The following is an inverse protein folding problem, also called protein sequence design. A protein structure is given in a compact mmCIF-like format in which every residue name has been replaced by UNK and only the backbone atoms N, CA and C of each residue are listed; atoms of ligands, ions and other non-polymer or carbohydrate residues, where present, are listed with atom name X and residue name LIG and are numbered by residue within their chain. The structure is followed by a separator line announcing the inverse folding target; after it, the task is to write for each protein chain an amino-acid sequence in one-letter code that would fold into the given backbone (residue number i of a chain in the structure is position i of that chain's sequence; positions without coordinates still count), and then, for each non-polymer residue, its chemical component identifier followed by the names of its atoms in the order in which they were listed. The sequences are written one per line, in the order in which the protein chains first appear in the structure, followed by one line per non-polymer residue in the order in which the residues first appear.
data_IF_908902430447
#
_entry.id   IF_908902430447
#
_cell.length_a   1.000
_cell.length_b   1.000
_cell.length_c   1.000
_cell.angle_alpha   90.00
_cell.angle_beta   90.00
_cell.angle_gamma   90.00
#
_symmetry.space_group_name_H-M   'P 1'
#
loop_
_entity.id
_entity.type
_entity.pdbx_description
1 polymer ?
#
# COMPACT_ATOMS: atom_id res chain seq x y z
N UNK A 1 6.30 -16.40 13.99
CA UNK A 1 5.59 -16.10 13.12
C UNK A 1 6.09 -16.83 11.87
N UNK A 2 4.77 -17.40 11.60
CA UNK A 2 5.24 -18.57 10.68
C UNK A 2 6.09 -18.04 9.34
N UNK A 3 7.15 -18.50 8.85
CA UNK A 3 8.03 -17.79 7.49
C UNK A 3 7.16 -17.26 6.37
N UNK A 4 7.16 -16.23 5.27
CA UNK A 4 6.65 -15.98 4.30
C UNK A 4 6.50 -17.54 3.54
N UNK A 5 7.54 -18.05 3.13
CA UNK A 5 7.77 -19.16 2.57
C UNK A 5 6.38 -20.35 3.09
N UNK A 6 6.25 -20.29 4.23
CA UNK A 6 5.26 -21.57 4.75
C UNK A 6 3.87 -20.80 4.56
N UNK A 7 3.36 -19.62 4.42
CA UNK A 7 2.51 -19.13 4.39
C UNK A 7 1.54 -19.20 2.87
N UNK A 8 2.71 -19.21 1.77
CA UNK A 8 2.57 -19.20 0.08
C UNK A 8 2.34 -20.24 -0.10
N UNK A 9 3.25 -21.45 0.75
CA UNK A 9 3.18 -22.84 0.51
C UNK A 9 1.61 -23.36 0.50
N UNK A 10 1.18 -22.89 1.64
CA UNK A 10 0.32 -23.09 2.47
C UNK A 10 -1.01 -23.11 1.37
N UNK A 11 -0.62 -21.70 1.26
CA UNK A 11 -2.02 -21.06 0.57
C UNK A 11 -2.62 -21.71 -0.96
N UNK A 12 -1.14 -22.21 -1.98
CA UNK A 12 -1.33 -22.35 -3.05
C UNK A 12 -1.82 -24.04 -3.07
N UNK A 13 -1.28 -24.59 -2.06
CA UNK A 13 -1.69 -26.18 -1.42
C UNK A 13 -3.16 -26.21 -1.33
N UNK A 14 -3.21 -25.11 -0.48
CA UNK A 14 -4.39 -25.65 0.01
C UNK A 14 -5.82 -25.36 -1.18
N UNK A 15 -5.69 -24.15 -2.27
CA UNK A 15 -6.48 -23.75 -3.39
C UNK A 15 -6.71 -24.96 -4.11
N UNK A 16 -5.04 -25.68 -4.56
CA UNK A 16 -5.20 -26.73 -5.25
C UNK A 16 -5.94 -27.93 -4.89
N UNK A 17 -5.79 -28.40 -3.56
CA UNK A 17 -6.69 -28.97 -3.20
C UNK A 17 -7.92 -29.14 -2.85
N UNK A 18 -8.80 -27.83 -3.04
CA UNK A 18 -10.27 -27.35 -2.97
C UNK A 18 -10.48 -27.53 -4.69
N UNK A 19 -10.21 -26.91 -5.66
CA UNK A 19 -9.93 -27.55 -6.98
C UNK A 19 -10.04 -28.46 -7.22
N UNK A 20 -9.07 -29.66 -7.21
CA UNK A 20 -9.25 -31.17 -7.07
C UNK A 20 -10.22 -31.48 -6.41
N UNK A 21 -10.91 -31.72 -5.68
CA UNK A 21 -11.97 -31.89 -4.84
C UNK A 21 -13.53 -31.62 -5.49
N UNK A 22 -13.24 -30.48 -5.74
CA UNK A 22 -14.54 -29.92 -6.45
C UNK A 22 -14.31 -30.26 -7.58
N UNK A 23 -13.28 -30.73 -8.72
CA UNK A 23 -13.38 -31.48 -9.60
C UNK A 23 -13.71 -32.92 -9.82
N UNK A 24 -13.21 -33.64 -9.08
CA UNK A 24 -13.72 -34.82 -8.73
C UNK A 24 -15.14 -35.36 -8.29
N UNK A 25 -15.77 -34.15 -7.41
CA UNK A 25 -16.60 -34.36 -7.01
C UNK A 25 -17.56 -33.99 -7.91
N UNK A 26 -17.89 -33.44 -9.17
CA UNK A 26 -18.18 -32.90 -10.14
C UNK A 26 -18.21 -34.32 -11.02
N UNK A 27 -16.83 -34.88 -11.45
CA UNK A 27 -17.15 -35.92 -12.02
C UNK A 27 -17.87 -37.12 -11.70
N UNK A 28 -17.34 -37.34 -10.71
CA UNK A 28 -18.02 -38.50 -9.91
C UNK A 28 -19.53 -38.34 -10.41
N UNK A 29 -20.26 -37.16 -9.65
CA UNK A 29 -21.94 -37.00 -9.55
C UNK A 29 -22.42 -37.31 -11.17
N UNK A 30 -21.70 -36.34 -12.31
CA UNK A 30 -21.65 -36.42 -13.34
C UNK A 30 -21.90 -37.94 -14.50
N UNK A 31 -21.09 -38.65 -13.65
CA UNK A 31 -20.78 -39.88 -14.00
C UNK A 31 -22.01 -40.77 -13.95
N UNK A 32 -21.82 -41.00 -12.38
CA UNK A 32 -23.09 -41.56 -11.87
C UNK A 32 -24.73 -40.80 -12.21
N UNK A 33 -24.67 -39.62 -12.68
CA UNK A 33 -25.88 -39.19 -13.47
C UNK A 33 -26.17 -39.94 -14.32
N UNK A 34 -25.01 -39.47 -15.56
CA UNK A 34 -24.87 -40.32 -16.66
C UNK A 34 -25.34 -41.74 -16.70
N UNK A 35 -24.81 -42.31 -15.54
CA UNK A 35 -25.49 -44.17 -15.95
C UNK A 35 -26.74 -44.11 -15.35
N UNK A 36 -27.47 -43.05 -14.44
CA UNK A 36 -29.09 -43.18 -13.97
C UNK A 36 -29.53 -43.23 -15.25
N UNK A 37 -29.43 -41.52 -15.92
CA UNK A 37 -30.01 -41.85 -17.63
C UNK A 37 -30.17 -42.71 -18.20
N UNK A 38 -28.94 -43.34 -18.53
CA UNK A 38 -28.64 -44.57 -19.56
C UNK A 38 -29.86 -45.77 -18.77
N UNK A 39 -29.55 -46.21 -17.80
CA UNK A 39 -30.65 -46.74 -17.20
C UNK A 39 -32.32 -46.77 -17.35
N UNK A 40 -32.59 -45.88 -17.33
CA UNK A 40 -33.74 -45.42 -17.69
C UNK A 40 -34.47 -45.25 -18.91
N UNK A 41 -33.38 -44.45 -19.90
CA UNK A 41 -33.50 -44.55 -21.06
C UNK A 41 -33.80 -46.02 -21.50
N UNK A 42 -33.13 -46.67 -21.63
CA UNK A 42 -32.86 -48.33 -22.07
C UNK A 42 -34.06 -48.96 -21.40
N UNK A 43 -34.65 -48.82 -20.18
CA UNK A 43 -36.16 -49.55 -19.35
C UNK A 43 -37.15 -49.15 -20.54
N UNK A 44 -36.71 -47.49 -20.75
CA UNK A 44 -38.29 -47.53 -21.46
C UNK A 44 -38.34 -47.34 -22.80
N UNK A 45 -37.26 -47.32 -23.64
CA UNK A 45 -37.01 -48.01 -25.03
C UNK A 45 -37.63 -49.51 -25.01
N UNK A 46 -37.26 -49.96 -23.88
CA UNK A 46 -37.64 -51.57 -23.95
C UNK A 46 -39.46 -51.90 -23.38
N UNK A 47 -39.52 -50.84 -22.88
CA UNK A 47 -41.27 -51.10 -22.27
C UNK A 47 -42.07 -50.40 -23.49
N UNK A 48 -41.48 -49.62 -24.51
CA UNK A 48 -42.34 -48.88 -25.34
C UNK A 48 -42.29 -50.12 -26.61
N UNK A 49 -41.11 -51.45 -26.50
CA UNK A 49 -41.51 -52.17 -27.48
C UNK A 49 -42.61 -53.29 -27.09
N UNK A 50 -42.46 -54.00 -25.91
CA UNK A 50 -43.40 -55.08 -24.80
C UNK A 50 -44.52 -54.45 -24.88
N UNK A 51 -45.20 -53.24 -24.42
CA UNK A 51 -46.22 -52.64 -24.40
C UNK A 51 -47.77 -52.59 -25.64
N UNK A 52 -46.81 -52.87 -26.73
CA UNK A 52 -48.24 -53.05 -27.53
C UNK A 52 -48.05 -54.53 -28.08
N UNK A 53 -46.90 -55.46 -27.85
CA UNK A 53 -47.86 -56.80 -27.57
C UNK A 53 -48.53 -57.05 -26.73
N UNK A 54 -48.06 -57.04 -25.51
CA UNK A 54 -49.22 -56.96 -24.24
C UNK A 54 -50.90 -56.73 -24.66
N UNK A 55 -50.61 -55.39 -25.47
CA UNK A 55 -52.24 -55.09 -25.30
C UNK A 55 -52.72 -55.60 -26.28
N UNK A 56 -52.17 -56.39 -27.63
CA UNK A 56 -52.50 -57.61 -28.77
C UNK A 56 -53.17 -58.33 -28.31
N UNK A 57 -52.44 -59.10 -27.32
CA UNK A 57 -52.73 -60.50 -26.69
C UNK A 57 -53.76 -60.00 -25.57
N UNK A 58 -53.56 -58.88 -24.94
CA UNK A 58 -55.53 -59.17 -24.78
C UNK A 58 -56.28 -59.22 -25.46
N UNK A 59 -56.44 -58.01 -26.27
CA UNK A 59 -57.57 -57.53 -26.82
C UNK A 59 -57.94 -59.17 -27.72
N UNK A 60 -57.13 -60.27 -27.75
CA UNK A 60 -57.48 -61.28 -28.21
C UNK A 60 -58.01 -62.63 -27.88
N UNK A 61 -57.31 -62.41 -26.58
CA UNK A 61 -57.96 -63.37 -25.71
C UNK A 61 -58.67 -62.98 -24.30
N UNK A 62 -59.29 -61.51 -24.41
CA UNK A 62 -59.93 -60.83 -23.37
C UNK A 62 -59.50 -61.11 -21.78
N UNK A 63 -58.10 -61.50 -21.81
CA UNK A 63 -57.52 -62.06 -20.06
C UNK A 63 -56.13 -62.10 -20.46
N UNK A 64 -55.02 -61.80 -19.09
CA UNK A 64 -54.25 -61.64 -19.27
C UNK A 64 -53.59 -63.43 -18.72
N UNK A 65 -53.31 -63.95 -19.76
CA UNK A 65 -52.84 -65.46 -19.24
C UNK A 65 -51.23 -65.38 -19.26
N UNK A 66 -50.55 -66.46 -18.61
CA UNK A 66 -49.15 -66.63 -18.63
C UNK A 66 -48.85 -67.08 -19.48
N UNK A 67 -49.29 -68.17 -20.33
CA UNK A 67 -48.87 -68.79 -21.54
C UNK A 67 -48.85 -67.66 -22.71
N UNK A 68 -49.55 -67.02 -23.43
CA UNK A 68 -50.46 -66.15 -23.82
C UNK A 68 -49.35 -64.86 -23.69
N UNK A 69 -49.23 -64.35 -22.83
CA UNK A 69 -48.06 -63.40 -22.42
C UNK A 69 -46.37 -63.88 -22.94
N UNK A 70 -46.56 -65.20 -22.24
CA UNK A 70 -45.17 -65.48 -22.78
C UNK A 70 -44.61 -65.93 -23.79
N UNK A 71 -45.47 -66.40 -24.93
CA UNK A 71 -45.13 -66.23 -26.21
C UNK A 71 -45.11 -64.93 -26.99
N UNK A 72 -45.67 -63.93 -26.27
CA UNK A 72 -45.93 -62.40 -26.89
C UNK A 72 -44.78 -61.96 -26.55
N UNK A 73 -44.14 -62.09 -25.15
CA UNK A 73 -43.28 -61.26 -25.33
C UNK A 73 -41.82 -62.09 -25.05
N UNK A 74 -41.22 -63.30 -24.88
CA UNK A 74 -40.37 -64.35 -25.37
C UNK A 74 -39.08 -63.77 -26.14
N UNK A 75 -40.17 -63.36 -27.87
CA UNK A 75 -39.21 -62.46 -28.83
C UNK A 75 -38.18 -61.35 -28.38
N UNK A 76 -38.61 -60.77 -27.48
CA UNK A 76 -38.35 -59.58 -27.06
C UNK A 76 -37.33 -59.27 -25.78
N UNK A 77 -37.14 -60.94 -25.29
CA UNK A 77 -36.62 -61.02 -23.95
C UNK A 77 -34.87 -60.82 -24.38
N UNK A 78 -34.18 -61.02 -23.09
CA UNK A 78 -33.16 -61.58 -23.20
C UNK A 78 -31.88 -61.63 -22.17
N UNK A 79 -30.94 -62.14 -21.94
CA UNK A 79 -30.04 -62.67 -20.60
C UNK A 79 -30.21 -61.52 -19.68
N UNK A 80 -30.07 -60.34 -20.03
CA UNK A 80 -29.92 -59.43 -19.24
C UNK A 80 -31.75 -58.58 -18.44
N UNK A 81 -32.92 -59.02 -18.90
CA UNK A 81 -33.70 -58.20 -18.76
C UNK A 81 -34.99 -59.05 -17.86
N UNK A 82 -35.46 -58.50 -16.94
CA UNK A 82 -36.18 -58.40 -16.34
C UNK A 82 -37.71 -57.93 -16.33
N UNK A 83 -38.70 -58.67 -17.24
CA UNK A 83 -40.04 -58.72 -17.27
C UNK A 83 -40.99 -59.36 -16.18
N UNK A 84 -41.96 -58.38 -15.30
CA UNK A 84 -42.91 -58.37 -14.31
C UNK A 84 -43.82 -58.39 -14.73
N UNK A 85 -44.98 -58.94 -15.24
CA UNK A 85 -46.26 -58.03 -15.35
C UNK A 85 -47.43 -58.99 -14.43
N UNK A 86 -48.09 -57.73 -13.81
CA UNK A 86 -49.47 -57.69 -13.12
C UNK A 86 -50.69 -57.38 -13.58
N UNK A 87 -51.96 -58.40 -13.11
CA UNK A 87 -53.01 -58.04 -13.14
C UNK A 87 -53.40 -56.77 -13.00
N UNK A 88 -54.65 -56.52 -13.18
CA UNK A 88 -55.08 -55.18 -12.64
C UNK A 88 -55.67 -54.92 -10.85
N UNK A 89 -55.69 -56.05 -10.65
CA UNK A 89 -55.45 -56.21 -9.42
C UNK A 89 -54.00 -56.50 -8.61
N UNK A 90 -52.93 -55.98 -9.14
CA UNK A 90 -51.59 -56.31 -8.63
C UNK A 90 -51.08 -57.37 -8.77
N UNK A 91 -51.63 -58.58 -8.84
CA UNK A 91 -51.17 -60.24 -8.80
C UNK A 91 -50.52 -60.35 -9.89
N UNK A 92 -49.39 -61.01 -9.55
CA UNK A 92 -48.08 -61.53 -10.82
C UNK A 92 -49.24 -62.53 -11.85
N UNK A 93 -48.53 -62.47 -12.56
CA UNK A 93 -49.33 -63.20 -14.04
C UNK A 93 -48.25 -64.00 -15.20
N UNK A 94 -47.05 -62.71 -15.17
CA UNK A 94 -46.02 -63.66 -15.88
C UNK A 94 -44.54 -62.75 -15.07
N UNK A 95 -43.74 -63.58 -14.82
CA UNK A 95 -42.12 -63.48 -14.07
C UNK A 95 -41.39 -63.93 -15.23
N UNK A 96 -40.50 -63.06 -15.85
CA UNK A 96 -39.31 -63.53 -17.04
C UNK A 96 -38.12 -62.77 -15.94
N UNK A 97 -37.68 -63.27 -15.94
CA UNK A 97 -35.95 -63.57 -15.68
C UNK A 97 -35.33 -64.05 -16.47
N UNK A 98 -34.06 -62.94 -17.18
CA UNK A 98 -33.38 -63.41 -17.71
C UNK A 98 -33.99 -64.50 -19.10
N UNK A 99 -34.68 -64.28 -20.05
CA UNK A 99 -35.49 -65.34 -20.50
C UNK A 99 -36.09 -66.23 -20.37
N UNK A 100 -36.20 -66.48 -18.82
CA UNK A 100 -36.80 -68.15 -18.54
C UNK A 100 -38.17 -67.25 -17.58
N UNK A 101 -38.87 -68.21 -17.37
CA UNK A 101 -40.31 -67.94 -16.96
C UNK A 101 -39.66 -68.46 -15.62
N UNK A 102 -39.55 -67.73 -14.05
CA UNK A 102 -39.35 -68.11 -12.95
C UNK A 102 -40.82 -67.76 -11.50
N UNK A 103 -40.86 -68.35 -11.02
CA UNK A 103 -41.30 -68.66 -10.09
C UNK A 103 -41.42 -67.58 -9.31
N UNK A 104 -42.45 -67.05 -8.47
CA UNK A 104 -43.14 -66.06 -7.45
C UNK A 104 -42.02 -66.13 -6.14
N UNK A 105 -41.93 -67.38 -5.57
CA UNK A 105 -40.99 -67.80 -4.55
C UNK A 105 -39.44 -67.26 -5.08
N UNK A 106 -38.95 -67.39 -6.62
CA UNK A 106 -37.70 -67.48 -6.56
C UNK A 106 -37.52 -66.06 -6.92
N UNK A 107 -38.48 -65.59 -7.79
CA UNK A 107 -38.39 -63.72 -7.77
C UNK A 107 -38.15 -63.12 -6.28
N UNK A 108 -38.94 -63.12 -5.68
CA UNK A 108 -39.07 -62.57 -4.49
C UNK A 108 -38.01 -63.42 -3.00
N UNK A 109 -37.04 -64.13 -3.30
CA UNK A 109 -35.47 -64.43 -3.06
C UNK A 109 -34.73 -63.63 -3.66
N UNK A 110 -35.02 -63.38 -4.68
CA UNK A 110 -34.14 -61.82 -5.77
C UNK A 110 -33.81 -60.36 -5.37
N UNK A 111 -35.28 -59.75 -5.17
CA UNK A 111 -35.60 -58.86 -5.28
C UNK A 111 -36.66 -58.52 -3.79
N UNK A 112 -36.50 -59.38 -3.06
CA UNK A 112 -37.58 -59.00 -1.75
C UNK A 112 -39.08 -59.64 -1.93
N UNK A 113 -40.03 -58.57 -1.28
CA UNK A 113 -41.06 -58.51 -1.76
C UNK A 113 -41.70 -57.69 -2.77
N UNK A 114 -42.16 -58.75 -4.24
CA UNK A 114 -42.92 -58.25 -5.18
C UNK A 114 -44.29 -56.92 -4.96
N UNK A 115 -44.47 -56.61 -4.30
CA UNK A 115 -45.41 -55.26 -4.10
C UNK A 115 -44.72 -54.72 -3.23
N UNK A 116 -43.76 -54.69 -2.57
CA UNK A 116 -42.40 -53.52 -2.24
C UNK A 116 -41.38 -53.42 -3.42
N UNK A 117 -41.43 -53.83 -4.50
CA UNK A 117 -40.85 -53.92 -5.72
C UNK A 117 -41.19 -53.11 -6.76
N UNK A 118 -42.99 -53.25 -6.83
CA UNK A 118 -43.46 -52.50 -7.76
C UNK A 118 -43.60 -51.36 -7.03
N UNK A 119 -43.83 -51.14 -6.05
CA UNK A 119 -44.04 -49.78 -5.46
C UNK A 119 -43.06 -48.96 -5.39
N UNK A 120 -41.16 -49.00 -6.01
CA UNK A 120 -40.08 -48.83 -5.75
C UNK A 120 -39.85 -48.57 -7.57
N UNK A 121 -40.42 -49.21 -8.26
CA UNK A 121 -40.03 -49.11 -9.54
C UNK A 121 -40.72 -48.80 -10.73
N UNK A 122 -41.88 -47.88 -10.39
CA UNK A 122 -42.52 -47.27 -10.53
C UNK A 122 -43.35 -48.26 -12.20
N UNK A 123 -44.63 -49.00 -12.11
CA UNK A 123 -44.58 -50.25 -12.63
C UNK A 123 -45.50 -49.04 -13.78
N UNK A 124 -45.51 -49.27 -15.28
CA UNK A 124 -46.06 -48.67 -16.50
C UNK A 124 -47.34 -49.45 -16.46
N UNK A 125 -48.26 -48.77 -16.62
CA UNK A 125 -50.01 -49.21 -16.88
C UNK A 125 -49.83 -49.51 -17.98
N UNK A 126 -50.68 -50.83 -18.42
CA UNK A 126 -50.90 -51.37 -19.22
C UNK A 126 -52.56 -50.88 -19.77
N UNK A 127 -53.12 -50.22 -20.57
CA UNK A 127 -53.86 -49.92 -20.68
C UNK A 127 -54.90 -50.35 -22.13
N UNK A 128 -56.10 -50.95 -22.26
CA UNK A 128 -56.66 -51.06 -23.07
C UNK A 128 -58.22 -50.61 -23.46
N UNK A 129 -58.05 -49.61 -24.63
CA UNK A 129 -59.77 -48.51 -24.45
C UNK A 129 -59.52 -47.84 -23.31
N UNK A 130 -58.52 -46.90 -22.30
CA UNK A 130 -58.31 -45.87 -21.63
C UNK A 130 -58.52 -46.82 -20.13
N UNK A 131 -58.99 -47.87 -20.35
CA UNK A 131 -58.77 -48.67 -18.85
C UNK A 131 -57.72 -49.76 -18.10
N UNK A 132 -57.46 -49.56 -17.23
CA UNK A 132 -56.16 -50.35 -16.96
C UNK A 132 -56.13 -51.83 -16.69
N UNK A 133 -55.64 -52.22 -17.60
CA UNK A 133 -55.70 -53.93 -17.25
C UNK A 133 -54.65 -54.62 -16.86
N UNK A 134 -53.44 -54.23 -16.35
CA UNK A 134 -52.57 -54.42 -15.46
C UNK A 134 -51.21 -53.79 -15.51
N UNK A 135 -50.39 -54.19 -14.88
CA UNK A 135 -48.91 -53.23 -14.90
C UNK A 135 -48.05 -53.90 -15.72
N UNK A 136 -46.73 -53.24 -15.69
CA UNK A 136 -45.35 -53.99 -15.96
C UNK A 136 -44.37 -53.20 -15.29
N UNK A 137 -43.88 -53.88 -14.90
CA UNK A 137 -42.62 -53.96 -14.61
C UNK A 137 -41.38 -54.18 -15.39
N UNK A 138 -40.45 -53.47 -16.19
CA UNK A 138 -38.96 -54.35 -16.63
C UNK A 138 -37.59 -53.03 -15.66
N UNK A 139 -37.28 -54.54 -15.95
CA UNK A 139 -36.03 -53.75 -15.69
C UNK A 139 -34.89 -54.21 -16.25
N UNK A 140 -33.67 -53.85 -16.75
CA UNK A 140 -32.72 -53.76 -17.54
C UNK A 140 -31.62 -54.41 -16.35
N UNK A 141 -30.51 -55.11 -16.83
CA UNK A 141 -29.35 -55.07 -15.93
C UNK A 141 -28.67 -53.85 -15.94
N UNK A 142 -28.69 -53.75 -14.87
CA UNK A 142 -27.83 -52.34 -14.77
C UNK A 142 -26.82 -51.93 -15.74
N UNK A 143 -26.22 -50.42 -15.88
CA UNK A 143 -25.19 -50.08 -17.06
C UNK A 143 -23.82 -51.09 -16.50
N UNK A 144 -23.36 -51.25 -15.77
CA UNK A 144 -22.41 -52.35 -14.76
C UNK A 144 -22.43 -53.27 -14.81
N UNK A 145 -23.55 -54.16 -15.26
CA UNK A 145 -23.50 -55.87 -15.27
C UNK A 145 -22.34 -55.74 -16.56
N UNK A 146 -22.60 -55.13 -18.03
CA UNK A 146 -21.78 -55.53 -18.43
C UNK A 146 -20.33 -55.02 -18.54
N UNK A 147 -19.70 -56.49 -19.14
CA UNK A 147 -17.89 -56.28 -19.11
C UNK A 147 -17.53 -55.39 -19.37
N UNK A 148 -17.54 -54.52 -20.88
CA UNK A 148 -17.59 -53.77 -21.38
C UNK A 148 -18.21 -52.63 -20.75
N UNK A 149 -18.60 -52.06 -20.24
CA UNK A 149 -19.22 -50.66 -19.48
C UNK A 149 -18.16 -50.99 -18.08
N UNK A 150 -18.02 -51.98 -16.87
CA UNK A 150 -16.96 -52.10 -16.08
C UNK A 150 -15.69 -51.51 -16.71
N UNK A 151 -15.15 -52.15 -17.44
CA UNK A 151 -14.09 -51.99 -17.79
C UNK A 151 -14.31 -50.45 -18.27
N UNK A 152 -14.97 -49.84 -19.04
CA UNK A 152 -14.86 -48.41 -19.48
C UNK A 152 -14.84 -47.29 -18.41
N UNK A 153 -15.51 -47.89 -17.08
CA UNK A 153 -16.08 -46.70 -16.21
C UNK A 153 -14.46 -47.61 -15.15
N UNK A 154 -13.83 -48.36 -15.21
CA UNK A 154 -12.42 -48.63 -14.54
C UNK A 154 -11.40 -47.96 -15.07
N UNK A 155 -11.87 -47.75 -16.51
CA UNK A 155 -10.43 -47.22 -17.27
C UNK A 155 -10.71 -45.49 -17.12
N UNK A 156 -12.01 -44.97 -16.83
CA UNK A 156 -11.88 -43.62 -16.60
C UNK A 156 -11.66 -43.19 -15.17
N UNK A 157 -11.79 -44.03 -13.87
CA UNK A 157 -11.89 -43.81 -12.79
C UNK A 157 -10.19 -43.39 -12.63
N UNK A 158 -9.18 -44.79 -13.59
CA UNK A 158 -7.64 -44.79 -13.19
C UNK A 158 -7.50 -43.50 -13.88
N UNK A 159 -7.80 -43.21 -15.31
CA UNK A 159 -7.54 -41.88 -16.08
C UNK A 159 -7.81 -40.50 -14.78
N UNK A 160 -9.08 -40.66 -14.04
CA UNK A 160 -9.20 -39.23 -13.07
C UNK A 160 -8.28 -39.40 -12.11
N UNK A 161 -7.71 -40.79 -11.79
CA UNK A 161 -6.93 -40.56 -10.19
C UNK A 161 -5.29 -40.97 -10.74
N UNK A 162 -5.19 -41.14 -12.14
CA UNK A 162 -3.67 -40.19 -12.89
C UNK A 162 -3.52 -39.13 -13.12
N UNK A 163 -4.49 -38.65 -13.32
CA UNK A 163 -4.95 -36.86 -13.56
C UNK A 163 -4.62 -36.19 -12.01
N UNK A 164 -5.01 -36.39 -11.38
CA UNK A 164 -4.91 -36.06 -9.96
C UNK A 164 -3.91 -36.08 -9.33
N UNK A 165 -2.60 -37.37 -9.28
CA UNK A 165 -1.40 -37.55 -8.99
C UNK A 165 -0.54 -35.92 -9.85
N UNK A 166 -0.64 -36.71 -11.33
CA UNK A 166 -0.28 -35.21 -11.78
C UNK A 166 -0.13 -33.89 -11.40
N UNK A 167 -2.03 -33.16 -11.01
CA UNK A 167 -2.03 -32.43 -10.59
C UNK A 167 -1.49 -31.92 -9.62
N UNK A 168 -1.37 -32.74 -8.96
CA UNK A 168 -0.93 -32.67 -6.98
C UNK A 168 0.46 -32.09 -7.27
N UNK A 169 1.38 -33.49 -8.31
CA UNK A 169 2.86 -33.16 -8.49
C UNK A 169 3.35 -31.85 -8.93
N UNK A 170 2.40 -31.22 -9.84
CA UNK A 170 2.72 -29.81 -10.49
C UNK A 170 2.96 -28.79 -10.02
N UNK A 171 1.08 -28.78 -9.05
CA UNK A 171 1.06 -27.63 -7.88
C UNK A 171 2.03 -27.84 -7.10
N UNK A 172 2.90 -29.09 -6.61
CA UNK A 172 3.83 -29.15 -5.29
C UNK A 172 4.71 -28.41 -5.77
N UNK A 173 5.33 -28.88 -7.12
CA UNK A 173 6.15 -28.44 -7.76
C UNK A 173 6.29 -26.89 -7.78
N UNK A 174 5.85 -26.21 -8.51
CA UNK A 174 5.22 -25.12 -8.47
C UNK A 174 5.18 -23.90 -7.50
N UNK A 175 4.50 -24.51 -6.82
CA UNK A 175 4.47 -23.85 -5.24
C UNK A 175 5.62 -23.80 -4.13
N UNK A 176 6.19 -25.42 -4.55
CA UNK A 176 7.86 -25.04 -4.38
C UNK A 176 8.81 -23.68 -4.54
N UNK A 177 8.95 -23.98 -6.34
CA UNK A 177 9.45 -23.09 -6.91
C UNK A 177 9.16 -21.99 -6.34
N UNK A 178 7.87 -21.19 -6.50
CA UNK A 178 8.13 -19.85 -6.57
C UNK A 178 7.58 -20.03 -4.88
N UNK A 179 7.55 -20.40 -4.25
CA UNK A 179 7.78 -20.12 -2.97
C UNK A 179 9.19 -19.48 -2.18
N UNK A 180 9.98 -20.36 -3.35
CA UNK A 180 11.17 -20.11 -2.52
C UNK A 180 11.91 -19.19 -3.21
N UNK A 181 11.84 -18.46 -4.52
CA UNK A 181 12.14 -17.89 -5.20
C UNK A 181 12.10 -16.16 -4.46
N UNK A 182 10.31 -16.25 -4.11
CA UNK A 182 9.81 -15.12 -3.11
C UNK A 182 10.62 -14.81 -1.94
N UNK A 183 10.90 -15.96 -1.51
CA UNK A 183 11.21 -15.97 -0.02
C UNK A 183 12.44 -15.75 -0.11
N UNK A 184 13.12 -16.16 -0.99
CA UNK A 184 14.64 -16.03 -0.99
C UNK A 184 14.48 -14.01 -1.35
N UNK A 185 14.13 -13.02 -2.21
CA UNK A 185 14.05 -12.58 -2.64
C UNK A 185 13.64 -11.25 -1.45
N UNK A 186 12.60 -11.70 -1.06
CA UNK A 186 11.86 -11.27 0.07
C UNK A 186 12.92 -10.95 1.64
N UNK A 187 13.71 -12.06 1.63
CA UNK A 187 14.96 -12.14 3.01
C UNK A 187 15.76 -11.76 2.44
N UNK A 188 16.41 -11.31 1.03
CA UNK A 188 17.52 -10.44 0.71
C UNK A 188 17.45 -9.26 0.44
N UNK A 189 16.32 -8.70 1.09
CA UNK A 189 15.56 -7.80 0.91
C UNK A 189 15.43 -7.15 2.41
N UNK A 190 15.00 -7.61 3.48
CA UNK A 190 15.08 -7.55 4.53
C UNK A 190 16.52 -7.21 5.32
N UNK A 191 17.66 -8.24 5.02
CA UNK A 191 18.63 -8.39 5.35
C UNK A 191 19.45 -7.23 5.04
N UNK A 192 19.12 -6.88 3.54
CA UNK A 192 19.45 -5.18 3.15
C UNK A 192 19.34 -4.53 4.34
N UNK A 193 18.03 -4.16 4.12
CA UNK A 193 17.33 -3.34 5.18
C UNK A 193 17.88 -3.29 6.48
N UNK A 194 17.98 -4.34 7.53
CA UNK A 194 18.52 -4.39 8.86
C UNK A 194 20.01 -4.24 9.23
N UNK A 195 20.89 -4.55 7.95
CA UNK A 195 22.38 -4.56 7.73
C UNK A 195 22.83 -3.11 8.28
N UNK A 196 23.64 -3.37 9.33
CA UNK A 196 24.36 -1.91 10.28
C UNK A 196 25.21 -1.61 9.25
N UNK A 197 25.59 -2.14 8.08
CA UNK A 197 26.07 -1.28 6.93
C UNK A 197 25.49 -0.69 5.67
N UNK A 198 24.12 -0.24 6.21
CA UNK A 198 22.93 -0.09 4.83
C UNK A 198 23.83 1.30 3.99
N UNK A 199 24.54 2.08 5.08
CA UNK A 199 24.49 3.21 4.14
C UNK A 199 25.98 2.81 3.15
N UNK A 200 26.88 1.92 3.30
CA UNK A 200 28.00 1.30 2.68
C UNK A 200 27.34 0.48 1.53
N UNK A 201 26.51 -0.44 1.31
CA UNK A 201 26.22 -1.58 0.44
C UNK A 201 25.54 -0.87 -0.10
N UNK A 202 25.33 -1.32 -1.73
CA UNK A 202 24.28 -1.45 -2.70
C UNK A 202 24.37 -2.51 -3.09
N UNK A 203 22.38 -2.59 -3.53
CA UNK A 203 21.92 -3.86 -3.70
C UNK A 203 21.20 -3.90 -5.03
N UNK A 204 21.66 -4.56 -6.04
CA UNK A 204 21.72 -4.88 -7.35
C UNK A 204 19.73 -5.26 -7.28
N UNK A 205 18.89 -5.18 -8.68
CA UNK A 205 17.97 -5.00 -9.00
C UNK A 205 17.17 -6.47 -8.00
N UNK A 206 16.34 -6.63 -7.96
CA UNK A 206 15.31 -8.27 -7.34
C UNK A 206 14.86 -8.75 -8.35
N UNK A 207 14.74 -7.84 -9.45
CA UNK A 207 13.87 -8.48 -10.73
C UNK A 207 12.57 -8.80 -10.72
N UNK A 208 11.96 -8.69 -9.63
CA UNK A 208 10.34 -8.54 -9.50
C UNK A 208 9.95 -6.86 -9.03
N UNK A 209 9.20 -6.26 -10.35
CA UNK A 209 8.98 -4.87 -9.98
C UNK A 209 8.47 -4.72 -8.37
N UNK A 210 7.50 -5.29 -7.71
CA UNK A 210 7.63 -4.64 -6.36
C UNK A 210 8.49 -4.41 -5.47
N UNK A 211 9.49 -5.52 -5.50
CA UNK A 211 10.82 -5.46 -4.52
C UNK A 211 11.49 -4.52 -5.38
N UNK A 212 11.39 -4.05 -6.17
CA UNK A 212 12.73 -3.37 -6.91
C UNK A 212 11.58 -1.55 -6.24
N UNK A 213 10.37 -1.15 -6.86
CA UNK A 213 9.96 -0.16 -6.39
C UNK A 213 10.51 0.20 -4.43
N UNK A 214 10.03 -1.04 -3.90
CA UNK A 214 10.63 -0.89 -2.76
C UNK A 214 11.87 -0.33 -2.82
N UNK A 215 13.21 -1.19 -2.74
CA UNK A 215 14.23 -0.62 -3.15
C UNK A 215 14.86 0.42 -3.22
N UNK A 216 13.95 1.11 -4.73
CA UNK A 216 14.17 2.32 -5.26
C UNK A 216 13.91 3.16 -3.86
N UNK A 217 12.89 3.31 -2.75
CA UNK A 217 12.31 3.85 -1.99
C UNK A 217 13.52 4.32 -1.03
N UNK A 218 14.14 2.67 -0.45
CA UNK A 218 14.77 2.73 0.10
C UNK A 218 16.28 3.10 -0.15
N UNK A 219 16.53 3.54 -1.15
CA UNK A 219 17.79 4.01 -1.86
C UNK A 219 17.82 5.47 -1.92
N UNK A 220 16.44 6.33 -2.00
CA UNK A 220 15.98 7.36 -2.03
C UNK A 220 15.92 7.71 -0.48
N UNK A 221 15.22 7.19 0.26
CA UNK A 221 15.55 7.46 2.13
C UNK A 221 17.21 7.01 2.67
N UNK A 222 17.63 6.35 2.04
CA UNK A 222 18.91 6.17 2.57
C UNK A 222 19.64 7.39 2.03
N UNK A 223 20.09 7.72 0.60
CA UNK A 223 20.63 8.89 0.11
C UNK A 223 20.38 10.32 0.88
N UNK A 224 18.79 10.83 1.11
CA UNK A 224 18.50 11.73 2.01
C UNK A 224 19.26 11.54 3.36
N UNK A 225 19.09 10.29 4.37
CA UNK A 225 20.17 10.26 5.38
C UNK A 225 20.99 10.60 5.73
N UNK A 226 22.25 10.00 4.55
CA UNK A 226 23.57 10.15 4.45
C UNK A 226 23.71 11.52 4.25
N UNK A 227 22.80 12.42 3.77
CA UNK A 227 22.65 13.67 2.90
C UNK A 227 22.65 14.37 3.90
N UNK A 228 21.53 14.09 4.66
CA UNK A 228 21.51 15.11 6.47
C UNK A 228 22.50 14.72 6.93
N UNK A 229 22.69 13.57 7.74
CA UNK A 229 23.80 13.36 8.52
C UNK A 229 25.28 14.07 7.87
N UNK A 230 25.65 14.22 6.61
CA UNK A 230 26.77 14.87 6.04
C UNK A 230 26.59 16.41 6.45
N UNK A 231 25.75 16.86 6.27
CA UNK A 231 25.21 18.26 6.23
C UNK A 231 25.37 18.68 7.87
N UNK A 232 24.39 17.78 9.06
CA UNK A 232 24.59 17.55 10.27
C UNK A 232 26.47 17.51 11.10
N UNK A 233 27.35 16.96 10.12
CA UNK A 233 28.55 16.82 10.57
C UNK A 233 29.35 18.40 10.40
N UNK A 234 29.25 18.58 9.12
CA UNK A 234 29.69 20.19 8.64
C UNK A 234 29.29 20.72 9.49
N UNK A 235 27.91 21.38 10.05
CA UNK A 235 27.48 21.66 10.51
C UNK A 235 28.21 22.18 12.22
N UNK A 236 28.11 20.87 12.33
CA UNK A 236 28.68 20.85 14.04
C UNK A 236 30.42 21.11 13.70
N UNK A 237 31.08 20.90 12.37
CA UNK A 237 32.50 21.52 12.56
C UNK A 237 32.70 22.75 12.33
N UNK A 238 31.90 23.55 11.71
CA UNK A 238 31.78 25.26 11.47
C UNK A 238 31.21 25.65 12.68
N UNK A 239 30.08 25.40 13.84
CA UNK A 239 30.34 25.64 14.84
C UNK A 239 31.45 25.52 16.23
N UNK A 240 32.00 24.20 15.61
CA UNK A 240 32.70 24.30 17.08
C UNK A 240 34.25 25.01 16.51
N UNK A 241 34.91 25.32 15.02
CA UNK A 241 35.16 26.43 14.46
C UNK A 241 35.09 28.13 14.95
N UNK A 242 33.67 28.17 14.92
CA UNK A 242 33.21 29.69 14.84
C UNK A 242 33.40 29.86 16.72
N UNK A 243 33.07 28.85 17.55
CA UNK A 243 33.64 28.92 19.16
C UNK A 243 34.90 29.03 19.48
N UNK A 244 35.83 28.29 18.77
CA UNK A 244 36.95 28.18 19.06
C UNK A 244 37.78 29.68 18.95
N UNK A 245 37.10 30.27 17.89
CA UNK A 245 38.37 31.43 17.29
C UNK A 245 38.24 32.72 18.31
N UNK A 246 36.79 33.34 19.36
CA UNK A 246 37.05 34.14 19.87
C UNK A 246 37.10 33.41 21.64
N UNK A 247 37.39 32.12 21.69
CA UNK A 247 37.69 31.36 22.62
C UNK A 247 39.05 31.54 23.37
N UNK A 248 39.64 30.95 22.18
CA UNK A 248 41.25 31.18 21.74
C UNK A 248 41.74 32.57 21.83
N UNK A 249 40.82 33.91 21.24
CA UNK A 249 41.35 35.23 21.57
C UNK A 249 41.22 36.20 23.27
N UNK A 250 39.91 34.80 23.36
CA UNK A 250 39.80 35.34 25.22
C UNK A 250 41.43 34.80 25.89
N UNK A 251 41.09 33.48 25.46
CA UNK A 251 42.03 32.56 26.46
C UNK A 251 43.86 33.12 25.97
N UNK A 252 44.14 33.94 24.99
CA UNK A 252 45.64 34.58 24.97
C UNK A 252 45.61 35.70 25.56
N UNK A 253 44.74 36.74 25.68
CA UNK A 253 44.69 37.84 26.41
C UNK A 253 44.61 37.37 27.99
N UNK A 254 43.79 36.50 28.17
CA UNK A 254 43.82 36.62 29.92
C UNK A 254 45.47 35.72 30.31
N UNK A 255 45.70 34.32 29.77
CA UNK A 255 46.91 34.32 29.84
C UNK A 255 48.14 35.23 29.76
N UNK A 256 48.50 36.18 28.48
CA UNK A 256 49.20 37.18 28.43
C UNK A 256 49.17 38.31 29.58
N UNK A 257 48.07 39.03 30.11
CA UNK A 257 47.82 39.29 31.37
C UNK A 257 48.27 38.58 32.64
N UNK A 258 48.49 37.35 32.74
CA UNK A 258 48.68 36.34 33.87
C UNK A 258 49.94 36.27 33.89
N UNK A 259 50.64 36.43 32.64
CA UNK A 259 52.28 36.27 32.57
C UNK A 259 53.13 37.33 32.27
N UNK A 260 52.37 38.57 32.81
CA UNK A 260 52.59 39.76 32.97
C UNK A 260 53.30 40.51 31.29
N UNK A 261 52.76 40.09 30.25
CA UNK A 261 53.56 40.66 29.38
C UNK A 261 52.09 41.70 28.66
N UNK A 262 51.15 41.48 29.27
CA UNK A 262 49.92 42.74 28.76
C UNK A 262 49.52 43.02 29.99
N UNK A 263 49.44 44.37 29.79
CA UNK A 263 48.94 45.04 31.02
C UNK A 263 47.74 44.93 30.84
N UNK A 264 46.77 45.36 32.20
CA UNK A 264 45.60 44.82 32.31
C UNK A 264 44.44 45.87 32.79
N UNK A 265 44.01 46.53 31.35
CA UNK A 265 43.53 47.77 31.36
C UNK A 265 42.52 47.81 30.91
N UNK A 266 41.32 48.81 30.98
CA UNK A 266 39.96 48.85 31.06
C UNK A 266 39.56 48.41 29.76
N UNK A 267 40.68 48.77 28.63
CA UNK A 267 40.09 48.44 27.26
C UNK A 267 40.50 47.00 27.08
N UNK A 268 41.30 46.38 27.59
CA UNK A 268 41.71 44.63 27.38
C UNK A 268 39.99 44.32 27.74
N UNK A 269 39.87 44.85 28.78
CA UNK A 269 38.76 43.93 29.92
C UNK A 269 37.60 44.32 28.62
N UNK A 270 37.26 45.82 28.38
CA UNK A 270 36.42 45.80 27.28
C UNK A 270 36.28 44.86 26.31
N UNK A 271 37.59 44.52 25.81
CA UNK A 271 37.57 43.76 24.54
C UNK A 271 37.50 42.11 24.76
N UNK A 272 37.87 41.25 26.42
CA UNK A 272 37.38 40.18 26.49
C UNK A 272 35.92 40.36 26.61
N UNK A 273 35.50 41.21 27.08
CA UNK A 273 33.73 41.27 27.54
C UNK A 273 32.77 41.35 25.83
N UNK A 274 33.24 41.67 25.39
CA UNK A 274 33.25 41.74 23.73
C UNK A 274 32.73 40.79 23.17
N UNK A 275 34.17 39.66 23.14
CA UNK A 275 34.59 38.17 22.89
C UNK A 275 33.63 37.29 23.49
N UNK A 276 33.14 37.39 24.72
CA UNK A 276 32.35 36.76 25.61
C UNK A 276 30.95 37.17 25.09
N UNK A 277 30.20 38.09 25.42
CA UNK A 277 28.97 38.95 24.02
C UNK A 277 28.81 37.89 22.84
N UNK A 278 29.81 37.73 22.04
CA UNK A 278 29.92 36.68 21.01
C UNK A 278 29.59 35.81 21.00
N UNK A 279 30.74 34.67 21.67
CA UNK A 279 30.26 33.57 22.34
C UNK A 279 28.21 33.32 22.76
N UNK A 280 28.08 34.46 23.49
CA UNK A 280 27.11 34.28 24.44
C UNK A 280 26.00 34.41 22.98
N UNK A 281 26.08 34.96 22.46
CA UNK A 281 24.77 35.43 21.07
C UNK A 281 24.66 33.77 20.51
N UNK A 282 26.32 33.39 20.27
CA UNK A 282 25.87 32.26 19.12
C UNK A 282 25.25 31.26 20.10
N UNK A 283 25.56 30.86 21.09
CA UNK A 283 25.13 29.83 21.55
C UNK A 283 23.61 30.12 22.18
N UNK A 284 23.10 31.28 22.28
CA UNK A 284 21.91 31.63 21.97
C UNK A 284 21.13 31.38 20.99
N UNK A 285 21.38 32.27 19.55
CA UNK A 285 21.47 31.55 18.57
C UNK A 285 21.08 30.20 17.99
N UNK A 286 21.93 28.99 18.51
CA UNK A 286 22.19 27.92 17.92
C UNK A 286 21.09 27.21 19.04
N UNK A 287 20.95 27.41 20.27
CA UNK A 287 19.24 27.10 20.87
C UNK A 287 18.52 27.19 20.80
N UNK A 288 17.99 28.62 19.91
CA UNK A 288 16.75 29.04 19.25
C UNK A 288 16.52 28.17 18.01
N UNK A 289 17.45 28.63 17.10
CA UNK A 289 17.60 27.09 16.01
C UNK A 289 17.56 25.91 15.82
N UNK A 290 18.32 25.20 16.78
CA UNK A 290 17.81 23.83 17.74
C UNK A 290 15.84 24.00 17.88
N UNK A 291 15.47 25.06 18.14
CA UNK A 291 14.04 25.14 19.13
C UNK A 291 12.87 25.05 17.96
N UNK A 292 13.17 26.11 17.00
CA UNK A 292 12.58 26.50 15.83
C UNK A 292 12.20 25.00 14.88
N UNK A 293 13.20 24.65 14.94
CA UNK A 293 13.24 22.97 14.10
C UNK A 293 12.30 22.44 14.83
N UNK A 294 12.64 22.35 16.09
CA UNK A 294 11.83 21.35 16.46
C UNK A 294 10.61 20.93 16.30
N UNK A 295 9.96 19.54 16.02
CA UNK A 295 8.57 19.30 15.49
C UNK A 295 7.28 19.31 16.43
N UNK A 296 8.01 20.11 17.98
CA UNK A 296 7.10 20.07 19.09
C UNK A 296 6.71 21.59 19.54
N UNK A 297 7.78 22.34 18.59
CA UNK A 297 7.45 24.02 18.80
C UNK A 297 6.05 24.53 18.27
N UNK A 298 5.43 24.88 19.13
CA UNK A 298 4.01 25.54 18.82
C UNK A 298 4.24 27.25 18.94
N UNK A 299 4.06 27.65 17.71
CA UNK A 299 3.50 29.48 17.89
C UNK A 299 2.27 29.57 18.53
N UNK A 300 2.35 31.14 19.05
CA UNK A 300 1.31 31.67 19.42
C UNK A 300 0.53 32.28 18.26
N UNK A 301 -0.21 32.10 17.84
CA UNK A 301 -0.99 33.13 16.73
C UNK A 301 -2.06 33.75 17.23
N UNK A 302 -1.77 35.12 17.28
CA UNK A 302 -2.53 36.61 17.59
C UNK A 302 -2.75 37.29 16.29
N UNK A 303 -4.05 37.96 16.50
CA UNK A 303 -4.04 38.92 15.63
C UNK A 303 -2.90 40.50 15.67
N UNK A 304 -2.05 40.46 14.83
CA UNK A 304 -1.28 41.57 14.53
C UNK A 304 -1.25 42.83 13.69
N UNK A 305 -1.50 43.94 14.14
CA UNK A 305 -1.71 45.17 13.12
C UNK A 305 -0.53 45.35 12.72
N UNK A 306 -0.84 45.22 10.85
CA UNK A 306 0.69 45.32 10.60
C UNK A 306 1.35 47.01 10.18
N UNK A 307 0.12 47.68 10.68
CA UNK A 307 0.84 49.44 10.57
C UNK A 307 1.98 49.50 12.26
N UNK A 308 1.12 48.95 13.23
CA UNK A 308 1.63 49.08 14.07
C UNK A 308 3.10 48.45 14.45
N UNK A 309 3.16 46.91 13.64
CA UNK A 309 4.75 46.22 13.88
C UNK A 309 5.58 47.20 13.00
N UNK A 310 4.87 47.68 12.15
CA UNK A 310 5.80 48.16 11.15
C UNK A 310 6.50 49.60 11.72
N UNK A 311 5.69 49.96 12.98
CA UNK A 311 6.31 51.42 13.71
C UNK A 311 7.05 50.63 14.45
N UNK A 312 6.48 49.76 15.24
CA UNK A 312 7.07 49.14 16.29
C UNK A 312 8.82 48.78 16.02
N UNK A 313 8.57 48.18 14.78
CA UNK A 313 10.03 47.93 13.90
C UNK A 313 11.15 48.89 13.37
N UNK A 314 10.26 49.56 13.35
CA UNK A 314 11.20 51.26 12.88
C UNK A 314 11.95 51.98 13.92
N UNK A 315 10.93 52.21 15.07
CA UNK A 315 11.49 52.96 16.42
C UNK A 315 12.47 52.42 16.97
N UNK A 316 12.54 50.78 16.59
CA UNK A 316 13.49 49.77 17.29
C UNK A 316 15.26 49.76 16.79
N UNK A 317 14.89 50.06 15.20
CA UNK A 317 16.04 50.13 14.44
C UNK A 317 16.33 51.66 14.36
N UNK A 318 16.05 52.91 14.35
CA UNK A 318 15.92 54.25 14.00
C UNK A 318 17.36 54.88 14.19
N UNK A 319 17.88 54.19 15.81
CA UNK A 319 18.96 54.01 16.61
C UNK A 319 20.42 53.97 15.67
N UNK A 320 20.00 52.30 15.33
CA UNK A 320 20.85 51.73 14.53
C UNK A 320 21.26 52.64 12.99
N UNK A 321 20.57 52.69 12.66
CA UNK A 321 20.25 53.44 11.59
C UNK A 321 21.22 54.91 11.68
N UNK A 322 20.63 55.50 12.30
CA UNK A 322 20.90 57.01 12.85
C UNK A 322 22.95 56.81 13.07
N UNK A 323 23.16 55.60 13.90
CA UNK A 323 24.71 55.74 14.25
C UNK A 323 25.66 54.96 13.06
N UNK A 324 25.33 54.42 11.98
CA UNK A 324 25.44 54.05 10.77
C UNK A 324 25.27 54.79 9.87
N UNK A 325 25.03 56.03 9.87
CA UNK A 325 24.74 57.17 9.12
C UNK A 325 23.75 56.46 7.51
N UNK A 326 22.62 55.68 7.76
CA UNK A 326 22.27 54.50 6.68
C UNK A 326 20.83 55.62 6.59
N UNK A 327 20.15 55.75 5.82
CA UNK A 327 18.63 56.47 5.53
C UNK A 327 17.91 55.10 5.94
N UNK A 328 16.95 55.28 7.29
CA UNK A 328 15.71 53.67 6.92
C UNK A 328 14.62 54.94 6.51
N UNK A 329 13.64 53.92 6.07
CA UNK A 329 12.16 54.26 5.95
C UNK A 329 11.43 52.78 5.76
N UNK A 330 9.77 53.45 6.28
CA UNK A 330 8.87 52.64 5.61
C UNK A 330 8.18 52.75 5.12
N UNK A 331 7.82 51.84 4.03
CA UNK A 331 6.77 51.96 3.19
C UNK A 331 5.42 51.16 3.69
N UNK A 332 4.62 51.47 4.26
CA UNK A 332 3.22 50.55 4.34
C UNK A 332 2.26 50.85 2.80
N UNK A 333 2.53 50.06 2.09
CA UNK A 333 0.91 49.50 1.37
C UNK A 333 0.16 48.52 1.55
N UNK A 334 -0.13 48.53 2.98
CA UNK A 334 -1.39 47.92 3.19
C UNK A 334 -2.67 49.11 3.95
N UNK A 335 -3.58 48.47 4.03
CA UNK A 335 -4.95 49.47 4.94
C UNK A 335 -4.47 49.47 6.32
N UNK A 336 -4.69 50.69 6.72
CA UNK A 336 -4.52 51.03 8.03
C UNK A 336 -4.61 49.95 9.08
N UNK A 337 -5.71 49.60 8.85
CA UNK A 337 -6.63 48.83 9.82
C UNK A 337 -6.35 47.10 9.73
N UNK A 338 -5.27 46.65 8.74
CA UNK A 338 -5.00 45.64 8.46
C UNK A 338 -4.51 44.86 9.21
N UNK A 339 -5.56 43.42 9.50
CA UNK A 339 -4.18 42.97 10.66
C UNK A 339 -4.48 40.85 9.82
N UNK A 340 -2.88 40.83 10.36
CA UNK A 340 -2.81 38.88 10.11
C UNK A 340 -2.25 38.34 11.32
N UNK A 341 -2.42 36.87 11.13
CA UNK A 341 -2.10 36.16 12.03
C UNK A 341 -0.62 35.71 11.99
N UNK A 342 0.27 35.75 13.04
CA UNK A 342 1.38 35.48 13.69
C UNK A 342 1.51 35.67 14.99
N UNK A 343 2.84 35.36 15.36
CA UNK A 343 3.70 35.02 16.66
C UNK A 343 3.96 36.33 16.47
N UNK A 344 3.89 37.52 17.12
CA UNK A 344 4.02 39.20 17.38
C UNK A 344 5.86 38.98 17.43
N UNK A 345 6.20 38.40 18.80
CA UNK A 345 7.53 38.01 19.25
C UNK A 345 8.39 37.30 18.18
N UNK A 346 7.74 36.23 17.73
CA UNK A 346 9.10 35.45 17.04
C UNK A 346 9.23 36.43 15.12
N UNK A 347 8.08 36.97 15.03
CA UNK A 347 8.22 37.62 13.52
C UNK A 347 9.03 39.18 13.59
N UNK A 348 8.49 39.78 14.63
CA UNK A 348 10.06 41.05 15.50
C UNK A 348 11.13 39.99 15.10
N UNK A 349 11.24 39.06 15.53
CA UNK A 349 12.56 37.88 15.98
C UNK A 349 13.38 37.88 14.38
N UNK A 350 12.26 37.72 13.33
CA UNK A 350 12.64 37.31 11.83
C UNK A 350 12.89 38.65 11.35
N UNK A 351 11.88 39.07 11.06
CA UNK A 351 12.69 40.81 10.77
C UNK A 351 13.71 41.86 11.05
N UNK A 352 13.76 41.57 12.41
CA UNK A 352 15.07 41.99 13.16
C UNK A 352 16.44 41.53 12.65
N UNK A 353 16.37 40.28 12.57
CA UNK A 353 17.75 39.43 12.46
C UNK A 353 17.93 39.70 10.63
N UNK A 354 16.68 40.19 9.75
CA UNK A 354 16.88 40.48 8.46
C UNK A 354 17.49 42.15 8.36
N UNK A 355 17.01 43.05 9.12
CA UNK A 355 17.13 43.82 8.98
C UNK A 355 18.76 44.30 9.86
N UNK A 356 19.15 43.63 10.80
CA UNK A 356 20.52 43.45 10.99
C UNK A 356 21.40 42.98 10.10
N UNK A 357 20.91 42.18 9.28
CA UNK A 357 21.84 42.41 7.92
C UNK A 357 21.72 42.96 7.01
N UNK A 358 20.63 43.81 6.52
CA UNK A 358 20.71 44.52 5.83
C UNK A 358 21.50 45.74 6.34
N UNK A 359 21.64 46.00 7.75
CA UNK A 359 22.32 47.42 7.87
C UNK A 359 23.64 47.12 8.11
N UNK A 360 23.97 45.64 8.43
CA UNK A 360 25.46 45.04 8.25
C UNK A 360 26.04 45.27 6.70
N UNK A 361 25.35 45.28 5.69
CA UNK A 361 25.97 45.20 4.45
C UNK A 361 25.72 46.47 3.77
N UNK A 362 24.87 47.27 4.55
CA UNK A 362 24.56 48.32 3.44
C UNK A 362 25.81 49.80 3.91
N UNK A 363 26.29 50.44 3.01
CA UNK A 363 28.01 51.22 3.45
C UNK A 363 26.46 52.41 3.74
N UNK A 364 27.83 53.34 4.37
CA UNK A 364 27.56 54.69 5.04
C UNK A 364 27.00 55.28 3.84
N UNK A 365 25.38 56.42 4.32
CA UNK A 365 24.93 57.03 3.06
C UNK A 365 23.95 55.98 1.98
N UNK A 366 24.08 54.86 2.11
CA UNK A 366 23.26 53.73 0.90
C UNK A 366 21.99 53.90 2.29
N UNK A 367 21.04 53.26 1.74
CA UNK A 367 19.42 53.08 1.86
C UNK A 367 18.67 52.01 2.41
N UNK A 368 18.08 51.56 3.65
CA UNK A 368 17.20 50.02 3.99
C UNK A 368 15.80 50.97 4.09
N UNK A 369 15.01 49.65 3.21
CA UNK A 369 13.68 50.21 3.42
C UNK A 369 13.11 48.85 3.66
N UNK A 370 12.27 48.97 4.70
CA UNK A 370 11.00 47.94 5.26
C UNK A 370 9.89 48.26 4.18
N UNK A 371 9.39 47.50 3.36
CA UNK A 371 7.83 47.23 3.19
C UNK A 371 7.25 46.50 3.65
N UNK A 372 5.77 46.82 3.94
CA UNK A 372 4.72 45.83 4.32
C UNK A 372 3.66 45.97 3.66
N UNK A 373 3.27 44.58 2.95
CA UNK A 373 1.98 44.15 1.94
C UNK A 373 1.07 43.48 2.18
N UNK A 374 -0.35 43.69 1.78
CA UNK A 374 -1.02 42.44 2.01
C UNK A 374 -1.43 41.66 1.23
N UNK A 375 -0.82 40.30 1.62
CA UNK A 375 -0.85 39.39 0.29
C UNK A 375 -1.92 38.81 -0.12
N UNK A 376 -2.26 38.39 1.05
CA UNK A 376 -4.83 38.18 1.09
C UNK A 376 -5.57 38.48 2.08
N UNK A 377 -6.03 37.60 2.71
CA UNK A 377 -6.97 38.76 3.91
C UNK A 377 -6.22 38.50 5.02
N UNK A 378 -5.48 37.08 4.98
CA UNK A 378 -4.89 37.15 6.48
C UNK A 378 -3.59 37.00 6.88
N UNK A 379 -2.84 37.16 5.21
CA UNK A 379 -1.10 37.48 4.99
C UNK A 379 -0.66 38.75 4.29
N UNK A 380 0.24 38.77 5.13
CA UNK A 380 1.70 39.72 4.98
C UNK A 380 2.67 39.60 4.46
N UNK A 381 3.14 40.26 3.10
CA UNK A 381 4.59 40.11 2.77
C UNK A 381 5.03 41.61 3.36
N UNK A 382 6.25 41.16 3.96
CA UNK A 382 7.43 41.96 4.67
C UNK A 382 8.27 41.87 4.14
N UNK A 383 8.83 42.84 3.29
CA UNK A 383 10.21 42.74 2.59
C UNK A 383 11.15 43.75 3.18
N UNK A 384 12.32 43.67 2.97
CA UNK A 384 13.66 44.25 3.61
C UNK A 384 14.76 44.30 2.13
N UNK A 385 14.80 45.72 1.74
CA UNK A 385 14.84 46.54 0.54
C UNK A 385 16.43 46.95 1.10
N UNK A 386 17.57 46.68 0.51
CA UNK A 386 19.18 47.26 1.40
C UNK A 386 19.60 47.75 -0.44
N UNK A 387 20.30 48.20 -0.17
CA UNK A 387 21.55 48.75 -1.34
C UNK A 387 22.44 47.79 -1.06
N UNK A 388 23.24 47.64 -1.86
CA UNK A 388 24.17 46.55 -2.60
C UNK A 388 23.45 45.36 -3.16
N UNK A 389 24.14 44.40 -3.32
CA UNK A 389 24.31 43.31 -3.98
C UNK A 389 24.72 41.92 -3.42
N UNK A 390 24.34 41.07 -3.69
CA UNK A 390 24.36 39.50 -3.53
C UNK A 390 24.64 38.51 -4.75
N UNK A 391 25.88 38.18 -4.73
CA UNK A 391 26.70 37.15 -6.16
C UNK A 391 25.34 36.03 -5.99
N UNK A 392 25.41 35.69 -7.56
CA UNK A 392 24.50 34.68 -7.60
C UNK A 392 24.88 33.51 -7.44
N UNK A 393 26.23 32.86 -7.41
CA UNK A 393 26.03 32.31 -6.74
C UNK A 393 26.21 31.82 -5.07
N UNK A 394 25.71 33.33 -4.55
CA UNK A 394 25.88 32.94 -2.66
C UNK A 394 23.82 32.99 -3.05
N UNK A 395 23.06 33.66 -3.46
CA UNK A 395 22.12 33.67 -3.44
C UNK A 395 21.25 32.54 -2.73
N UNK A 396 21.52 30.75 -3.55
CA UNK A 396 21.36 29.88 -3.25
C UNK A 396 21.40 29.12 -1.99
N UNK A 397 22.61 30.10 -1.01
CA UNK A 397 23.53 29.55 0.55
C UNK A 397 23.32 30.62 1.17
N UNK A 398 22.60 31.75 0.89
CA UNK A 398 22.11 32.56 2.01
C UNK A 398 21.49 32.55 3.57
N UNK A 399 20.35 31.15 3.26
CA UNK A 399 19.89 30.96 4.50
C UNK A 399 20.35 29.63 4.68
N UNK A 400 21.44 29.12 4.40
CA UNK A 400 22.01 28.39 5.19
C UNK A 400 22.91 28.72 6.12
N UNK A 401 22.91 27.16 7.15
CA UNK A 401 23.41 27.83 8.53
C UNK A 401 24.71 27.91 8.57
N UNK A 402 25.30 28.77 9.01
CA UNK A 402 26.61 29.60 9.20
C UNK A 402 27.19 29.61 8.16
N UNK A 403 26.43 30.03 6.75
CA UNK A 403 26.63 30.73 5.62
C UNK A 403 27.52 31.79 5.64
N UNK A 404 28.95 32.23 4.94
CA UNK A 404 29.03 33.30 4.77
C UNK A 404 29.67 33.85 3.42
N UNK A 405 29.29 34.52 2.43
CA UNK A 405 30.08 34.43 1.44
C UNK A 405 30.99 35.06 1.24
N UNK A 406 32.25 35.08 0.90
CA UNK A 406 34.18 35.12 0.57
C UNK A 406 33.94 36.61 0.64
N UNK A 407 33.41 37.73 0.33
CA UNK A 407 33.64 38.73 1.09
C UNK A 407 33.26 39.35 2.39
N UNK A 408 32.41 38.14 3.29
CA UNK A 408 31.68 38.68 4.17
C UNK A 408 32.47 38.01 5.42
N UNK A 409 33.75 37.41 5.51
CA UNK A 409 34.38 36.70 6.18
C UNK A 409 34.95 37.21 6.82
N UNK A 410 35.35 39.02 6.67
CA UNK A 410 36.16 39.47 7.87
C UNK A 410 34.84 40.55 8.39
N UNK A 411 33.88 40.56 8.21
CA UNK A 411 32.61 41.48 9.02
C UNK A 411 32.04 40.19 10.32
N UNK A 412 31.74 41.42 11.36
CA UNK A 412 31.53 40.38 12.49
C UNK A 412 30.12 40.14 12.25
N UNK A 413 29.94 38.41 12.16
CA UNK A 413 28.63 37.61 12.45
C UNK A 413 28.72 36.77 12.47
N UNK A 414 27.63 35.93 12.85
CA UNK A 414 27.58 34.70 13.29
C UNK A 414 27.29 33.82 11.49
N UNK A 415 26.42 33.90 10.71
CA UNK A 415 25.84 33.09 10.08
C UNK A 415 24.29 32.87 10.25
N UNK A 416 24.16 32.73 11.22
CA UNK A 416 22.84 32.31 11.78
C UNK A 416 21.26 33.06 11.97
N UNK A 417 21.31 34.36 11.28
CA UNK A 417 20.43 34.83 11.89
C UNK A 417 19.61 34.71 10.37
N UNK A 418 19.84 34.75 9.29
CA UNK A 418 19.14 34.59 7.90
C UNK A 418 18.55 32.91 8.09
N UNK A 419 19.07 32.23 8.38
CA UNK A 419 18.50 30.94 8.86
C UNK A 419 17.74 30.63 10.28
N UNK A 420 17.55 31.59 11.01
CA UNK A 420 16.70 31.76 11.90
C UNK A 420 15.38 32.35 11.45
N UNK A 421 15.57 33.11 10.70
CA UNK A 421 14.55 34.14 10.14
C UNK A 421 13.76 33.12 9.12
N UNK A 422 14.33 31.86 8.56
CA UNK A 422 13.64 31.45 7.57
C UNK A 422 12.99 29.99 8.45
N UNK A 423 13.44 29.85 9.56
CA UNK A 423 13.15 28.71 10.36
C UNK A 423 11.57 29.37 10.87
N UNK A 424 11.62 30.54 11.23
CA UNK A 424 10.38 31.22 12.21
C UNK A 424 9.42 31.59 10.98
N UNK A 425 10.16 31.78 9.49
CA UNK A 425 8.80 31.92 8.69
C UNK A 425 8.17 30.47 7.74
N UNK A 426 8.90 29.57 8.36
CA UNK A 426 8.39 27.87 7.93
C UNK A 426 7.57 27.81 9.33
N UNK A 427 7.72 28.24 10.72
CA UNK A 427 7.11 27.84 11.86
C UNK A 427 5.38 28.49 11.82
N UNK A 428 5.71 29.94 10.84
CA UNK A 428 4.11 30.76 10.92
C UNK A 428 3.61 30.08 9.26
N UNK A 429 4.02 28.59 8.67
CA UNK A 429 3.40 27.94 7.50
C UNK A 429 3.84 29.24 6.11
N UNK A 430 4.62 30.15 6.46
CA UNK A 430 5.09 31.11 5.31
C UNK A 430 6.47 30.50 4.40
N UNK A 431 7.01 31.47 4.10
CA UNK A 431 8.28 31.35 3.40
C UNK A 431 9.04 32.61 3.51
N UNK A 432 10.25 32.34 3.62
CA UNK A 432 11.39 33.54 2.95
C UNK A 432 11.94 33.53 1.57
N UNK A 433 12.67 34.87 0.75
CA UNK A 433 13.27 34.57 -0.28
C UNK A 433 13.63 35.89 -0.20
N UNK A 434 14.86 35.82 -1.28
CA UNK A 434 15.50 36.59 -1.47
C UNK A 434 16.12 36.87 -3.27
N UNK A 435 16.12 38.13 -3.58
CA UNK A 435 17.03 38.27 -4.82
C UNK A 435 17.36 39.87 -4.84
N UNK A 436 18.02 39.94 -5.84
CA UNK A 436 18.81 41.32 -6.55
C UNK A 436 17.58 42.10 -7.30
N UNK A 437 17.44 43.28 -6.66
CA UNK A 437 16.31 44.43 -7.39
C UNK A 437 17.11 45.39 -7.96
N UNK A 438 16.47 45.98 -7.94
CA UNK A 438 16.98 48.08 -8.49
C UNK A 438 15.74 48.79 -7.14
N UNK A 439 16.66 49.59 -6.41
CA UNK A 439 15.30 50.76 -6.11
C UNK A 439 15.04 51.37 -7.53
N UNK A 440 13.99 52.78 -6.68
CA UNK A 440 13.48 53.34 -7.53
C UNK A 440 14.24 54.37 -8.14
N UNK A 441 15.63 54.65 -7.80
CA UNK A 441 16.73 55.31 -8.77
C UNK A 441 17.83 54.68 -9.44
N UNK A 442 17.23 53.44 -9.65
CA UNK A 442 18.19 52.57 -10.23
C UNK A 442 19.52 51.95 -9.81
N UNK A 443 19.82 52.27 -8.50
CA UNK A 443 20.56 51.51 -7.69
C UNK A 443 20.28 49.97 -7.92
N UNK A 444 21.68 49.27 -7.62
CA UNK A 444 21.58 48.30 -7.43
C UNK A 444 20.92 47.94 -5.65
N UNK A 445 19.90 46.53 -4.92
CA UNK A 445 19.09 46.18 -4.02
C UNK A 445 19.38 44.65 -3.89
N UNK A 446 19.57 44.68 -2.73
CA UNK A 446 19.16 42.94 -2.36
C UNK A 446 17.59 43.11 -1.77
N UNK A 447 16.75 42.07 -2.05
CA UNK A 447 15.28 42.19 -1.40
C UNK A 447 15.46 40.98 -0.48
N UNK A 448 15.42 40.67 0.46
CA UNK A 448 14.10 39.80 1.80
C UNK A 448 13.04 39.95 1.87
N UNK A 449 12.11 38.96 1.33
CA UNK A 449 10.70 39.06 1.48
C UNK A 449 10.37 37.43 2.27
N UNK A 450 9.22 38.21 3.44
CA UNK A 450 8.66 37.45 4.42
C UNK A 450 7.01 36.95 4.08
N UNK A 451 6.93 36.38 3.73
CA UNK A 451 5.45 36.23 3.79
C UNK A 451 4.94 34.86 4.63
N UNK A 452 4.44 35.28 5.17
CA UNK A 452 3.34 35.05 6.94
C UNK A 452 1.77 35.08 6.55
#
# INVERSE_FOLDING_TARGET
MKSIFVRILTGFVAVSFALIAAMSGIFTVAVSRSINEWNAGKRNDFVALILPAISKTYRLEGSLSSSSLENAVMPYTTDSLYIYIFDGNKKPVLLLEKGKVSTQEDVEKSVGSLSTFMALNSPVQIKDGGKTIGYLCADNVGFLAYKANRIFVSTMEKGLFAGIAIAVSITLALSLFISTVLSKKARSLADYISSPDLMKKNMPALGVNEFDRILDSVKKLKNRLLHEETLRRQWMQDISHDLRTPLTAVKMQVEGMNDGVLDATAERFAALYSELTIIEKLVWNLQDLSRFESPEMKIALTDVNAWKFADDVSTRFALLAEKKKIKFSVDKKCAEDFNFKADPLLLMRCVSNILQNAFQYTAEGGEVTLCTEKLDEDRVKISVLNTGAISGEDIPHVFDRLYRGDRSRSTAGSGLGLSIAQAIAILHGGKIEVQNATNGRGDACVCFAVMV
#
